data_IF_959016140736
#
_entry.id   IF_959016140736
#
_cell.length_a   1.000
_cell.length_b   1.000
_cell.length_c   1.000
_cell.angle_alpha   90.00
_cell.angle_beta   90.00
_cell.angle_gamma   90.00
#
_symmetry.space_group_name_H-M   'P 1'
#
loop_
_entity.id
_entity.type
_entity.pdbx_description
1 polymer ?
#
# COMPACT_ATOMS: atom_id res chain seq x y z
N UNK A 1 44.50 -2.66 -8.31
CA UNK A 1 44.10 -3.33 -9.06
C UNK A 1 42.50 -1.87 -8.65
N UNK A 2 42.29 -1.80 -9.67
CA UNK A 2 41.40 -0.88 -10.13
C UNK A 2 40.27 -1.77 -10.06
N UNK A 3 38.31 -1.26 -9.72
CA UNK A 3 37.55 -1.70 -10.18
C UNK A 3 37.25 -1.92 -11.68
N UNK A 4 37.45 -0.84 -12.40
CA UNK A 4 37.58 -0.91 -13.66
C UNK A 4 38.65 -2.02 -14.46
N UNK A 5 39.16 -2.54 -14.01
CA UNK A 5 40.27 -3.95 -14.52
C UNK A 5 39.93 -5.03 -14.30
N UNK A 6 38.65 -5.24 -13.87
CA UNK A 6 38.16 -6.36 -13.40
C UNK A 6 37.55 -6.75 -14.68
N UNK A 7 37.58 -8.36 -14.79
CA UNK A 7 36.50 -8.72 -15.98
C UNK A 7 35.05 -8.82 -15.86
N UNK A 8 34.42 -8.28 -16.97
CA UNK A 8 33.15 -7.52 -17.01
C UNK A 8 32.00 -9.08 -16.11
N UNK A 9 32.27 -9.91 -16.10
CA UNK A 9 31.61 -11.30 -15.25
C UNK A 9 31.89 -10.82 -13.73
N UNK A 10 32.77 -10.19 -13.60
CA UNK A 10 33.25 -9.88 -11.88
C UNK A 10 32.22 -8.96 -12.07
N UNK A 11 32.39 -7.48 -12.48
CA UNK A 11 31.61 -6.63 -12.33
C UNK A 11 30.02 -6.97 -12.37
N UNK A 12 29.49 -7.69 -13.00
CA UNK A 12 28.19 -7.97 -13.51
C UNK A 12 28.00 -8.96 -11.99
N UNK A 13 28.30 -9.91 -11.63
CA UNK A 13 28.10 -10.59 -10.60
C UNK A 13 28.36 -9.87 -9.23
N UNK A 14 29.09 -9.02 -9.15
CA UNK A 14 28.85 -7.99 -7.83
C UNK A 14 28.49 -6.61 -7.73
N UNK A 15 27.70 -6.29 -9.27
CA UNK A 15 26.68 -5.73 -8.88
C UNK A 15 25.18 -6.14 -9.01
N UNK A 16 25.43 -7.44 -9.01
CA UNK A 16 23.71 -8.05 -8.61
C UNK A 16 23.75 -8.28 -7.30
N UNK A 17 24.69 -7.48 -6.34
CA UNK A 17 23.84 -7.72 -4.94
C UNK A 17 23.94 -5.88 -4.49
N UNK A 18 23.59 -5.52 -5.28
CA UNK A 18 23.89 -3.78 -5.14
C UNK A 18 22.22 -3.17 -5.47
N UNK A 19 21.31 -2.35 -4.34
CA UNK A 19 20.32 -2.13 -4.46
C UNK A 19 20.14 -1.33 -6.18
N UNK A 20 18.95 -1.85 -7.26
CA UNK A 20 19.02 -0.92 -8.46
C UNK A 20 19.26 0.75 -8.22
N UNK A 21 19.20 1.71 -7.41
CA UNK A 21 19.61 2.76 -6.90
C UNK A 21 20.86 2.86 -7.13
N UNK A 22 21.58 2.05 -6.43
CA UNK A 22 23.33 1.74 -6.78
C UNK A 22 23.60 1.61 -7.72
N UNK A 23 22.84 0.92 -8.38
CA UNK A 23 23.29 0.28 -9.50
C UNK A 23 23.72 1.23 -10.71
N UNK A 24 22.10 2.19 -10.76
CA UNK A 24 21.81 3.61 -11.61
C UNK A 24 22.99 4.27 -11.01
N UNK A 25 23.41 4.64 -9.81
CA UNK A 25 24.35 5.83 -9.49
C UNK A 25 25.71 5.53 -10.01
N UNK A 26 25.95 3.86 -10.20
CA UNK A 26 27.17 3.61 -10.85
C UNK A 26 27.54 4.13 -11.99
N UNK A 27 25.98 3.58 -13.20
CA UNK A 27 26.40 4.34 -14.39
C UNK A 27 26.72 5.22 -14.63
N UNK A 28 25.87 6.27 -13.83
CA UNK A 28 26.43 7.61 -13.60
C UNK A 28 27.86 8.29 -13.93
N UNK A 29 28.57 7.44 -13.39
CA UNK A 29 30.23 7.97 -12.99
C UNK A 29 31.34 7.93 -13.93
N UNK A 30 30.87 6.91 -14.73
CA UNK A 30 31.80 6.61 -15.83
C UNK A 30 31.32 5.62 -17.08
N UNK A 31 31.97 5.89 -18.22
CA UNK A 31 31.17 5.32 -19.52
C UNK A 31 31.30 3.86 -19.22
N UNK A 32 32.56 3.09 -18.89
CA UNK A 32 31.72 1.83 -18.82
C UNK A 32 31.14 1.00 -17.86
N UNK A 33 31.28 1.59 -16.57
CA UNK A 33 29.92 1.17 -15.99
C UNK A 33 28.52 1.68 -16.13
N UNK A 34 28.37 2.77 -17.36
CA UNK A 34 27.12 2.36 -18.09
C UNK A 34 27.27 1.61 -18.85
N UNK A 35 27.73 1.25 -19.51
CA UNK A 35 27.86 -0.09 -20.24
C UNK A 35 27.52 -1.10 -20.02
N UNK A 36 28.20 -1.54 -18.79
CA UNK A 36 27.95 -3.00 -17.73
C UNK A 36 26.37 -2.87 -17.13
N UNK A 37 25.65 -1.47 -17.06
CA UNK A 37 24.22 -1.44 -17.07
C UNK A 37 23.50 -1.32 -17.78
N UNK A 38 23.54 -1.12 -18.95
CA UNK A 38 23.31 -1.57 -20.11
C UNK A 38 22.58 -2.50 -20.32
N UNK A 39 23.45 -4.10 -20.16
CA UNK A 39 23.90 -5.30 -19.90
C UNK A 39 22.43 -5.41 -19.49
N UNK A 40 21.28 -6.22 -19.92
CA UNK A 40 19.79 -6.76 -19.19
C UNK A 40 19.78 -7.54 -18.49
N UNK A 41 20.87 -9.17 -18.79
CA UNK A 41 21.77 -10.01 -17.78
C UNK A 41 21.94 -9.61 -16.60
N UNK A 42 22.28 -8.18 -16.39
CA UNK A 42 22.52 -7.78 -14.87
C UNK A 42 21.48 -7.77 -14.30
N UNK A 43 20.18 -7.04 -14.68
CA UNK A 43 18.97 -7.01 -14.43
C UNK A 43 18.40 -7.72 -14.20
N UNK A 44 18.26 -8.89 -15.31
CA UNK A 44 17.90 -10.49 -14.52
C UNK A 44 18.54 -11.13 -13.29
N UNK A 45 20.00 -10.75 -13.01
CA UNK A 45 20.57 -11.24 -12.12
C UNK A 45 19.98 -10.49 -10.78
N UNK A 46 19.77 -9.08 -11.11
CA UNK A 46 19.23 -8.43 -9.77
C UNK A 46 18.06 -8.76 -9.13
N UNK A 47 17.08 -9.13 -10.00
CA UNK A 47 15.66 -9.52 -10.03
C UNK A 47 16.00 -11.17 -9.20
N UNK A 48 16.65 -11.54 -9.86
CA UNK A 48 16.89 -13.80 -9.07
C UNK A 48 17.38 -13.37 -7.64
N UNK A 49 18.49 -12.36 -7.67
CA UNK A 49 19.52 -12.05 -6.62
C UNK A 49 17.88 -11.32 -4.98
N UNK A 50 17.13 -10.33 -5.56
CA UNK A 50 16.39 -10.03 -4.95
C UNK A 50 15.15 -10.61 -4.57
N UNK A 51 14.65 -11.46 -5.60
CA UNK A 51 13.35 -12.54 -5.40
C UNK A 51 13.72 -14.25 -5.44
N UNK A 52 14.55 -14.70 -5.43
CA UNK A 52 15.07 -15.81 -5.89
C UNK A 52 14.66 -16.64 -7.38
N UNK A 53 15.31 -17.60 -7.45
CA UNK A 53 15.01 -18.33 -8.87
C UNK A 53 13.77 -18.55 -9.33
N UNK A 54 12.24 -18.32 -8.29
CA UNK A 54 11.38 -18.34 -8.75
C UNK A 54 10.59 -17.12 -9.49
N UNK A 55 11.63 -16.00 -9.25
CA UNK A 55 10.58 -14.97 -10.52
C UNK A 55 11.08 -15.56 -11.88
N UNK A 56 11.76 -16.44 -12.26
CA UNK A 56 12.33 -16.51 -13.41
C UNK A 56 11.27 -17.57 -13.69
N UNK A 57 10.45 -18.49 -12.78
CA UNK A 57 9.65 -18.84 -13.30
C UNK A 57 8.53 -18.66 -13.59
N UNK A 58 7.74 -17.71 -12.47
CA UNK A 58 6.75 -16.64 -12.68
C UNK A 58 6.86 -16.36 -13.72
N UNK A 59 7.83 -15.03 -14.50
CA UNK A 59 7.78 -14.55 -15.67
C UNK A 59 8.04 -15.35 -17.21
N UNK A 60 7.81 -16.43 -17.07
CA UNK A 60 8.44 -17.71 -18.30
C UNK A 60 6.74 -17.24 -18.85
N UNK A 61 5.42 -17.31 -18.29
CA UNK A 61 4.87 -17.02 -19.16
C UNK A 61 4.17 -15.76 -20.05
N UNK A 62 4.83 -14.69 -19.11
CA UNK A 62 5.23 -13.30 -19.49
C UNK A 62 6.26 -12.78 -19.08
N UNK A 63 7.13 -13.05 -20.02
CA UNK A 63 8.51 -12.47 -19.90
C UNK A 63 8.52 -10.67 -20.36
N UNK A 64 9.56 -10.02 -18.99
CA UNK A 64 10.05 -8.40 -19.55
C UNK A 64 10.23 -8.46 -20.71
N UNK A 65 9.53 -7.39 -21.28
CA UNK A 65 10.52 -6.99 -22.96
C UNK A 65 11.43 -5.90 -21.82
N UNK A 66 11.95 -5.94 -21.04
CA UNK A 66 13.40 -5.45 -20.56
C UNK A 66 13.72 -5.84 -19.06
N UNK A 67 14.23 -6.49 -18.54
CA UNK A 67 14.86 -6.66 -16.80
C UNK A 67 15.20 -5.15 -16.39
N UNK A 68 15.87 -4.41 -16.89
CA UNK A 68 16.28 -2.89 -16.31
C UNK A 68 14.60 -2.15 -16.40
N UNK A 69 14.21 -2.17 -17.03
CA UNK A 69 12.45 -1.42 -16.48
C UNK A 69 11.64 -2.20 -15.37
N UNK A 70 11.63 -3.58 -15.46
CA UNK A 70 10.89 -4.26 -15.10
C UNK A 70 11.96 -4.17 -13.20
N UNK A 71 13.04 -4.27 -12.92
CA UNK A 71 13.53 -3.96 -11.51
C UNK A 71 13.30 -2.50 -11.38
N UNK A 72 13.53 -1.16 -12.05
CA UNK A 72 13.41 -0.16 -11.78
C UNK A 72 11.91 -0.29 -11.19
N UNK A 73 11.46 -0.09 -11.49
CA UNK A 73 9.66 -0.46 -11.71
C UNK A 73 9.40 -0.75 -10.12
N UNK A 74 9.85 -2.03 -9.96
CA UNK A 74 9.50 -2.92 -8.65
C UNK A 74 10.13 -2.46 -7.51
N UNK A 75 11.62 -2.14 -7.59
CA UNK A 75 12.59 -1.94 -6.72
C UNK A 75 12.79 -0.78 -5.80
N UNK A 76 12.42 0.34 -7.04
CA UNK A 76 12.84 1.53 -6.82
C UNK A 76 11.67 2.13 -5.57
N UNK A 77 12.43 2.92 -4.66
CA UNK A 77 11.52 3.22 -3.46
C UNK A 77 11.80 4.58 -3.56
N UNK A 78 10.84 6.02 -3.66
CA UNK A 78 11.62 7.08 -3.70
C UNK A 78 11.44 8.03 -2.23
N UNK A 79 10.66 7.96 -1.46
CA UNK A 79 10.23 8.58 -0.34
C UNK A 79 10.12 7.28 0.99
N UNK A 80 11.07 7.70 1.98
CA UNK A 80 11.09 7.29 2.59
C UNK A 80 10.97 8.50 4.35
N UNK A 81 10.39 9.27 4.31
CA UNK A 81 10.52 10.43 4.97
C UNK A 81 9.31 9.89 6.79
N UNK A 82 10.30 9.49 7.21
CA UNK A 82 9.89 9.08 8.58
C UNK A 82 9.09 10.46 9.37
N UNK A 83 7.43 10.26 9.35
CA UNK A 83 6.91 11.25 10.65
C UNK A 83 6.41 11.08 11.84
N UNK A 84 6.45 12.28 12.81
CA UNK A 84 5.76 11.67 13.74
C UNK A 84 4.85 10.90 14.28
N UNK A 85 3.89 10.55 13.26
CA UNK A 85 2.66 10.15 13.56
C UNK A 85 3.12 8.51 12.96
N UNK A 86 4.39 7.43 12.60
CA UNK A 86 5.05 6.73 13.26
C UNK A 86 3.88 5.08 11.94
N UNK A 87 3.65 5.90 10.95
CA UNK A 87 2.33 5.28 10.43
C UNK A 87 3.43 3.41 9.41
N UNK A 88 2.46 2.70 9.48
CA UNK A 88 3.06 1.35 9.82
C UNK A 88 3.65 1.25 8.32
N UNK A 89 3.09 1.65 7.37
CA UNK A 89 3.94 1.87 6.03
C UNK A 89 5.25 2.56 5.47
N UNK A 90 5.23 3.23 6.46
CA UNK A 90 6.69 4.38 6.89
C UNK A 90 7.79 3.37 6.99
N UNK A 91 7.73 2.03 7.39
CA UNK A 91 8.67 1.12 7.93
C UNK A 91 8.86 -0.15 7.00
N UNK A 92 8.11 -0.13 5.78
CA UNK A 92 8.59 -0.93 4.47
C UNK A 92 8.78 0.35 3.41
N UNK A 93 10.26 0.02 3.26
CA UNK A 93 11.17 1.10 2.02
C UNK A 93 11.04 -0.08 0.83
N UNK A 94 10.51 -1.39 0.73
CA UNK A 94 10.53 -2.15 -0.30
C UNK A 94 9.08 -2.28 -0.63
N UNK A 95 9.12 -2.09 -1.69
CA UNK A 95 7.57 -1.83 -2.63
C UNK A 95 6.51 -3.05 -2.42
N UNK A 96 6.94 -4.34 -2.44
CA UNK A 96 6.54 -5.46 -2.16
C UNK A 96 6.24 -5.67 -0.84
N UNK A 97 6.72 -5.26 0.26
CA UNK A 97 6.85 -5.38 1.69
C UNK A 97 5.32 -4.44 1.89
N UNK A 98 5.62 -2.69 1.16
CA UNK A 98 4.74 -1.53 1.71
C UNK A 98 3.20 -1.84 0.97
N UNK A 99 3.32 -2.80 -0.16
CA UNK A 99 1.91 -3.16 -0.66
C UNK A 99 1.35 -4.34 0.26
N UNK A 100 2.11 -5.08 0.34
CA UNK A 100 2.08 -6.38 1.64
C UNK A 100 1.50 -5.32 2.45
N UNK A 101 2.07 -4.57 3.48
CA UNK A 101 1.63 -4.28 4.22
C UNK A 101 0.21 -3.12 4.42
N UNK A 102 0.08 -2.59 3.24
CA UNK A 102 -1.61 -2.33 2.87
C UNK A 102 -2.38 -2.96 3.11
N UNK A 103 -2.21 -4.18 2.33
CA UNK A 103 -3.23 -5.07 2.56
C UNK A 103 -3.61 -6.16 3.90
N UNK A 104 -2.68 -6.25 4.61
CA UNK A 104 -2.82 -6.30 5.79
C UNK A 104 -3.19 -4.76 7.04
N UNK A 105 -3.19 -4.36 6.56
CA UNK A 105 -3.67 -2.98 7.43
C UNK A 105 -5.08 -2.07 6.85
N UNK A 106 -4.97 -3.05 5.97
CA UNK A 106 -6.63 -2.28 5.43
C UNK A 106 -8.14 -3.09 6.18
N UNK A 107 -8.71 -1.90 6.43
CA UNK A 107 -10.04 -2.21 7.34
C UNK A 107 -9.66 -3.07 8.33
N UNK A 108 -8.75 -2.79 8.99
CA UNK A 108 -8.38 -3.24 10.56
C UNK A 108 -7.99 -1.82 11.46
N UNK A 109 -8.75 -1.77 12.45
CA UNK A 109 -8.30 -0.76 13.43
C UNK A 109 -6.57 -1.01 13.98
N UNK A 110 -6.04 0.06 13.99
CA UNK A 110 -4.49 -0.37 14.46
C UNK A 110 -4.55 -0.62 15.94
N UNK A 111 -3.45 -0.71 16.02
CA UNK A 111 -2.87 -1.43 17.61
C UNK A 111 -1.65 -1.93 17.77
N UNK A 112 -1.17 -2.82 18.77
CA UNK A 112 0.27 -3.17 19.33
C UNK A 112 0.20 -4.04 18.56
N UNK A 113 -0.81 -5.19 18.41
CA UNK A 113 -1.00 -6.40 17.91
C UNK A 113 -1.04 -6.64 16.65
N UNK A 114 -1.57 -5.70 15.70
CA UNK A 114 -1.95 -5.23 14.52
C UNK A 114 -0.36 -5.28 13.93
N UNK A 115 0.27 -3.87 14.66
CA UNK A 115 1.74 -3.73 14.13
C UNK A 115 2.54 -5.37 14.54
N UNK A 116 2.39 -5.84 15.49
CA UNK A 116 3.69 -6.79 15.85
C UNK A 116 3.05 -8.08 14.79
N UNK A 117 2.04 -8.27 14.23
CA UNK A 117 1.32 -8.89 12.99
C UNK A 117 1.95 -9.18 11.99
N UNK A 118 2.13 -7.43 11.73
CA UNK A 118 2.49 -7.25 10.17
C UNK A 118 4.07 -7.46 10.04
N UNK A 119 5.05 -7.04 11.51
CA UNK A 119 6.49 -7.17 11.69
C UNK A 119 6.33 -8.26 11.72
N UNK A 120 6.16 -9.48 12.37
CA UNK A 120 6.13 -10.94 12.11
C UNK A 120 6.25 -11.50 11.07
N UNK A 121 5.05 -11.04 10.35
CA UNK A 121 4.45 -11.66 8.80
C UNK A 121 5.34 -10.80 7.37
N UNK A 122 6.09 -9.59 8.12
CA UNK A 122 7.30 -9.29 6.98
C UNK A 122 8.54 -9.76 7.55
N UNK A 123 8.85 -10.22 8.51
CA UNK A 123 10.21 -11.04 9.15
C UNK A 123 10.46 -12.42 8.50
N UNK A 124 9.18 -12.97 8.17
CA UNK A 124 9.16 -14.14 7.67
C UNK A 124 9.38 -14.13 6.42
N UNK A 125 8.54 -13.66 5.62
CA UNK A 125 8.46 -13.24 3.74
C UNK A 125 8.94 -11.91 3.56
N UNK A 126 10.08 -12.03 3.50
CA UNK A 126 10.78 -10.81 2.71
C UNK A 126 10.15 -10.61 1.62
N UNK A 127 9.92 -11.62 0.81
CA UNK A 127 9.90 -11.46 -0.60
C UNK A 127 8.59 -11.91 -1.14
N UNK A 128 7.87 -11.59 -2.17
CA UNK A 128 6.89 -12.10 -2.81
C UNK A 128 7.08 -13.62 -3.25
N UNK A 129 8.10 -14.06 -3.22
CA UNK A 129 7.89 -15.29 -3.66
C UNK A 129 8.42 -16.17 -2.42
N UNK A 130 8.94 -15.94 -1.27
CA UNK A 130 9.01 -16.71 0.07
C UNK A 130 7.24 -16.91 0.03
N UNK A 131 6.11 -15.62 0.04
CA UNK A 131 5.17 -15.79 0.11
C UNK A 131 4.32 -16.94 -0.94
N UNK A 132 4.77 -16.75 -2.01
CA UNK A 132 4.08 -17.80 -2.86
C UNK A 132 4.72 -19.92 -3.01
N UNK A 133 5.79 -19.39 -2.26
CA UNK A 133 5.97 -20.68 -1.83
C UNK A 133 5.59 -21.40 -0.41
N UNK A 134 4.66 -19.92 0.39
CA UNK A 134 4.61 -20.62 1.69
C UNK A 134 3.27 -21.56 1.94
N UNK A 135 3.08 -22.66 2.83
CA UNK A 135 2.51 -23.13 3.22
C UNK A 135 0.87 -22.27 3.21
N UNK A 136 -0.37 -22.44 2.87
CA UNK A 136 -1.57 -21.73 2.85
C UNK A 136 -1.96 -21.71 4.48
N UNK A 137 -2.42 -22.60 5.24
CA UNK A 137 -2.33 -22.74 6.05
C UNK A 137 -2.03 -21.95 7.36
N UNK A 138 -0.48 -22.30 7.22
CA UNK A 138 0.65 -21.47 7.85
C UNK A 138 0.46 -20.14 7.62
N UNK A 139 0.51 -19.32 6.72
CA UNK A 139 -0.02 -17.94 6.43
C UNK A 139 -1.35 -17.72 7.17
N UNK A 140 -2.10 -18.30 7.17
CA UNK A 140 -3.66 -17.87 6.98
C UNK A 140 -3.74 -17.84 8.84
N UNK A 141 -2.96 -18.15 9.62
CA UNK A 141 -2.92 -19.18 11.53
C UNK A 141 -2.23 -17.49 11.43
N UNK A 142 -0.96 -17.11 10.74
CA UNK A 142 -0.31 -15.68 11.13
C UNK A 142 -1.21 -14.72 10.97
N UNK A 143 -1.82 -14.85 10.20
CA UNK A 143 -3.10 -13.74 9.45
C UNK A 143 -4.72 -13.34 10.70
N UNK A 144 -4.43 -14.64 11.59
CA UNK A 144 -5.76 -14.41 11.82
C UNK A 144 -5.70 -13.14 13.25
N UNK A 145 -5.33 -12.77 13.84
CA UNK A 145 -4.95 -11.51 14.48
C UNK A 145 -5.69 -9.87 13.79
N UNK A 146 -5.59 -10.11 11.96
CA UNK A 146 -6.02 -8.97 11.67
C UNK A 146 -7.12 -9.22 11.28
N UNK A 147 -7.90 -10.68 11.32
CA UNK A 147 -9.24 -10.87 10.94
C UNK A 147 -9.22 -10.98 9.08
N UNK A 148 -10.67 -11.60 8.81
CA UNK A 148 -10.08 -11.78 7.61
C UNK A 148 -9.18 -12.87 6.38
N UNK A 149 -8.83 -13.46 7.13
CA UNK A 149 -6.87 -14.29 6.95
C UNK A 149 -7.72 -14.92 5.60
N UNK A 150 -8.88 -15.58 5.00
CA UNK A 150 -9.11 -15.94 4.06
C UNK A 150 -8.54 -15.11 2.95
N UNK A 151 -9.46 -14.01 2.98
CA UNK A 151 -8.95 -12.96 1.74
C UNK A 151 -7.73 -12.45 1.63
N UNK A 152 -7.34 -11.95 2.85
CA UNK A 152 -6.23 -11.36 3.21
C UNK A 152 -5.25 -12.19 2.78
N UNK A 153 -4.86 -13.67 3.08
CA UNK A 153 -4.43 -14.35 2.11
C UNK A 153 -4.38 -14.66 0.59
N UNK A 154 -5.33 -14.48 0.14
CA UNK A 154 -6.06 -14.62 -1.28
C UNK A 154 -5.61 -13.29 -2.08
N UNK A 155 -5.62 -11.87 -1.24
CA UNK A 155 -5.22 -10.82 -1.77
C UNK A 155 -2.92 -10.66 -1.78
N UNK A 156 -2.85 -11.24 -0.56
CA UNK A 156 -1.50 -11.61 -0.52
C UNK A 156 -0.84 -12.45 -2.00
N UNK A 157 -1.57 -13.61 -1.71
CA UNK A 157 -0.60 -14.53 -2.52
C UNK A 157 -0.95 -13.79 -4.26
N UNK A 158 -2.23 -13.56 -4.66
CA UNK A 158 -2.56 -13.23 -5.90
C UNK A 158 -1.75 -11.51 -6.50
N UNK A 159 -1.70 -10.60 -5.33
CA UNK A 159 -0.59 -9.59 -5.46
C UNK A 159 0.96 -9.89 -5.46
N UNK A 160 1.12 -11.25 -4.46
CA UNK A 160 2.96 -11.71 -4.91
C UNK A 160 3.14 -12.08 -6.32
N UNK A 161 1.98 -12.69 -6.83
CA UNK A 161 2.39 -13.39 -8.13
C UNK A 161 2.02 -12.43 -9.35
N UNK A 162 1.37 -11.63 -9.22
CA UNK A 162 0.51 -10.50 -10.24
C UNK A 162 1.71 -9.80 -10.09
N UNK A 163 2.48 -9.20 -9.02
CA UNK A 163 3.69 -8.09 -9.21
C UNK A 163 4.79 -8.60 -9.65
N UNK A 164 5.25 -10.10 -9.54
CA UNK A 164 6.16 -10.61 -10.49
C UNK A 164 6.04 -10.74 -11.75
N UNK A 165 4.45 -11.84 -12.37
CA UNK A 165 4.42 -11.85 -13.43
C UNK A 165 3.57 -10.61 -14.59
N UNK A 166 2.88 -9.60 -13.74
CA UNK A 166 1.68 -9.05 -15.09
C UNK A 166 3.18 -7.60 -15.50
N UNK A 167 2.94 -7.11 -16.57
CA UNK A 167 3.69 -5.82 -16.92
C UNK A 167 2.27 -4.73 -16.43
N UNK A 168 2.46 -4.24 -15.27
CA UNK A 168 1.61 -3.62 -14.07
C UNK A 168 2.13 -2.12 -14.30
N UNK A 169 1.60 -0.68 -14.45
CA UNK A 169 1.59 0.28 -13.95
C UNK A 169 1.47 1.01 -13.24
N UNK A 170 0.45 0.49 -12.00
CA UNK A 170 -0.74 0.81 -11.16
C UNK A 170 -0.89 -0.29 -10.31
N UNK A 171 -0.64 -0.39 -8.98
CA UNK A 171 -1.09 -1.49 -8.13
C UNK A 171 -2.54 -1.74 -8.05
N UNK A 172 -3.52 -0.14 -8.31
CA UNK A 172 -4.64 -0.91 -8.61
C UNK A 172 -5.35 -2.12 -9.87
N UNK A 173 -4.32 -2.17 -10.36
CA UNK A 173 -4.55 -3.64 -11.32
C UNK A 173 -4.30 -5.00 -10.62
N UNK A 174 -4.02 -4.70 -9.11
CA UNK A 174 -3.83 -6.34 -8.54
C UNK A 174 -5.47 -6.36 -7.48
N UNK A 175 -5.31 -8.05 -7.30
CA UNK A 175 -6.69 -7.95 -6.65
C UNK A 175 -6.44 -7.45 -5.12
N UNK A 176 -7.71 -6.65 -4.54
CA UNK A 176 -7.60 -6.39 -3.16
C UNK A 176 -6.71 -4.90 -3.12
N UNK A 177 -5.87 -4.86 -4.29
CA UNK A 177 -5.12 -2.97 -3.96
C UNK A 177 -6.48 -2.41 -4.13
N UNK A 178 -6.76 -1.48 -3.50
CA UNK A 178 -8.05 -0.51 -3.51
C UNK A 178 -7.06 0.98 -3.62
N UNK A 179 -8.39 1.80 -3.31
CA UNK A 179 -7.60 3.36 -3.76
C UNK A 179 -6.53 4.03 -2.67
N UNK A 180 -6.72 2.93 -1.05
CA UNK A 180 -5.83 3.03 -0.21
C UNK A 180 -4.55 2.86 -0.83
N UNK A 181 -4.28 1.55 -1.00
CA UNK A 181 -2.96 1.07 -1.21
C UNK A 181 -2.28 1.63 -2.47
N UNK A 182 -3.11 2.23 -3.50
CA UNK A 182 -2.90 3.16 -4.36
C UNK A 182 -2.43 4.61 -3.84
N UNK A 183 -2.93 4.95 -3.50
CA UNK A 183 -2.39 6.53 -2.87
C UNK A 183 -1.45 5.98 -2.07
N UNK A 184 -1.25 4.97 -1.05
CA UNK A 184 0.67 4.76 -0.35
C UNK A 184 1.22 4.68 -1.31
N UNK A 185 1.38 3.72 -2.02
CA UNK A 185 2.02 3.49 -3.01
C UNK A 185 2.83 4.40 -3.95
N UNK A 186 1.85 5.24 -4.49
CA UNK A 186 2.11 6.56 -4.88
C UNK A 186 2.81 7.66 -4.23
N UNK A 187 2.56 7.47 -2.62
CA UNK A 187 2.78 8.96 -2.11
C UNK A 187 4.57 8.25 -1.51
N UNK A 188 4.54 6.74 -0.96
CA UNK A 188 6.16 6.31 -0.49
C UNK A 188 6.85 5.82 -1.42
N UNK A 189 6.15 4.46 -2.34
CA UNK A 189 6.83 4.29 -3.52
C UNK A 189 7.46 5.45 -4.74
N UNK A 190 6.09 6.13 -5.08
CA UNK A 190 6.59 6.85 -6.01
C UNK A 190 6.91 8.53 -5.52
N UNK A 191 6.51 9.16 -4.38
CA UNK A 191 7.26 10.00 -4.36
C UNK A 191 5.67 11.17 -4.45
N UNK A 192 5.22 11.33 -4.53
CA UNK A 192 3.66 11.97 -4.61
C UNK A 192 3.40 12.96 -3.73
N UNK A 193 3.32 14.03 -4.04
CA UNK A 193 3.06 15.52 -2.64
C UNK A 193 1.84 15.66 -2.19
N UNK A 194 1.27 15.71 -3.49
CA UNK A 194 -0.01 16.23 -4.05
C UNK A 194 -1.41 15.55 -3.13
N UNK A 195 -1.75 16.04 -2.87
CA UNK A 195 -3.43 14.90 -1.56
C UNK A 195 -4.39 15.34 -2.91
N UNK A 196 -4.26 16.00 -3.86
CA UNK A 196 -5.60 15.76 -4.75
C UNK A 196 -5.95 14.26 -4.89
N UNK A 197 -7.47 14.34 -4.36
CA UNK A 197 -7.81 12.92 -5.06
C UNK A 197 -7.56 11.49 -3.73
N UNK A 198 -6.67 12.09 -2.97
CA UNK A 198 -6.63 11.15 -1.35
C UNK A 198 -7.69 11.21 -0.56
N UNK A 199 -8.23 10.12 -0.55
CA UNK A 199 -9.54 10.38 0.97
C UNK A 199 -9.29 9.61 2.09
N UNK A 200 -7.73 9.00 2.34
CA UNK A 200 -7.46 8.35 3.86
C UNK A 200 -6.90 9.43 4.64
N UNK A 201 -7.44 9.59 5.35
CA UNK A 201 -6.96 10.47 6.74
C UNK A 201 -5.83 10.33 7.01
N UNK A 202 -5.15 9.19 7.48
CA UNK A 202 -4.02 9.01 7.25
C UNK A 202 -3.11 9.24 6.70
N UNK A 203 -3.39 9.05 5.00
CA UNK A 203 -2.52 9.68 4.21
C UNK A 203 -2.29 10.93 3.69
N UNK A 204 -3.79 11.72 4.08
CA UNK A 204 -3.74 13.29 3.92
C UNK A 204 -2.93 14.48 4.89
N UNK A 205 -3.03 13.28 6.48
CA UNK A 205 -2.20 13.76 7.48
C UNK A 205 -0.44 13.78 6.84
N UNK A 206 -0.46 12.48 6.49
CA UNK A 206 0.81 12.17 6.04
C UNK A 206 1.79 13.72 5.24
N UNK A 207 0.87 13.68 4.34
CA UNK A 207 0.92 14.76 2.94
C UNK A 207 1.02 16.02 3.74
N UNK A 208 -0.13 16.26 4.52
CA UNK A 208 -0.15 17.67 5.14
C UNK A 208 1.26 17.91 5.42
N UNK A 209 1.83 17.13 6.75
CA UNK A 209 3.33 17.48 7.15
C UNK A 209 4.53 17.33 6.29
N UNK A 210 4.65 16.33 5.35
CA UNK A 210 5.49 16.45 4.63
C UNK A 210 5.72 17.52 3.79
N UNK A 211 4.55 18.09 3.20
CA UNK A 211 4.53 19.47 2.93
C UNK A 211 4.88 20.98 3.47
N UNK A 212 4.45 20.80 4.84
CA UNK A 212 4.60 21.56 5.61
C UNK A 212 5.24 21.63 7.10
N UNK A 213 6.12 20.56 7.37
CA UNK A 213 6.31 20.29 8.58
C UNK A 213 5.92 20.22 9.33
N UNK A 214 4.37 20.60 9.75
CA UNK A 214 3.31 20.64 10.60
C UNK A 214 2.67 19.39 10.97
N UNK A 215 2.95 18.77 12.43
CA UNK A 215 2.05 18.22 12.92
C UNK A 215 0.75 18.11 13.74
N UNK A 216 0.30 19.34 14.25
CA UNK A 216 -1.13 19.68 14.25
C UNK A 216 -2.35 19.42 13.10
N UNK A 217 -3.06 19.02 13.69
CA UNK A 217 -4.81 18.51 12.94
C UNK A 217 -5.14 19.67 13.19
N UNK A 218 -5.16 20.08 11.48
CA UNK A 218 -6.60 21.46 11.58
C UNK A 218 -7.46 20.54 11.60
N UNK A 219 -8.14 21.12 12.57
CA UNK A 219 -9.69 20.91 13.33
C UNK A 219 -10.34 21.37 12.06
N UNK A 220 -11.41 20.15 11.53
CA UNK A 220 -12.30 20.52 10.33
C UNK A 220 -12.91 22.00 10.45
N UNK A 221 -12.74 22.66 9.42
CA UNK A 221 -13.77 23.81 9.89
C UNK A 221 -14.90 23.57 9.76
N UNK A 222 -15.97 24.16 10.63
CA UNK A 222 -17.48 23.30 11.46
C UNK A 222 -18.00 24.13 9.54
N UNK A 223 -18.42 23.22 8.80
CA UNK A 223 -19.56 23.52 7.86
C UNK A 223 -20.16 24.50 8.35
N UNK A 224 -20.24 25.60 8.01
CA UNK A 224 -21.23 26.64 8.40
C UNK A 224 -22.83 25.96 7.44
N UNK A 225 -23.35 25.45 8.66
CA UNK A 225 -25.03 24.78 8.63
C UNK A 225 -25.38 26.18 8.36
N UNK A 226 -25.83 26.20 6.94
CA UNK A 226 -26.85 27.90 6.89
C UNK A 226 -28.29 27.46 7.65
N UNK A 227 -28.49 28.18 8.56
CA UNK A 227 -29.66 28.02 9.38
C UNK A 227 -30.55 28.34 8.15
N UNK A 228 -31.32 27.37 8.42
CA UNK A 228 -32.83 27.54 8.15
C UNK A 228 -33.63 28.20 9.21
N UNK A 229 -34.22 29.32 8.81
CA UNK A 229 -35.10 30.13 10.16
C UNK A 229 -36.43 29.31 9.96
N UNK A 230 -36.50 27.97 11.18
CA UNK A 230 -37.85 27.38 11.53
C UNK A 230 -38.24 28.80 11.36
N UNK A 231 -39.46 29.26 10.78
CA UNK A 231 -40.89 29.68 10.91
C UNK A 231 -41.88 29.18 11.77
N UNK A 232 -41.56 29.98 13.13
CA UNK A 232 -42.50 30.12 14.26
C UNK A 232 -44.16 29.65 13.52
N UNK A 233 -44.83 28.55 13.13
CA UNK A 233 -46.38 28.36 13.13
C UNK A 233 -46.68 28.75 14.17
N UNK A 234 -47.68 29.98 14.49
CA UNK A 234 -48.69 29.79 15.82
C UNK A 234 -49.64 28.46 15.95
N UNK A 235 -49.09 27.43 16.85
CA UNK A 235 -50.14 26.26 16.88
C UNK A 235 -51.34 27.17 17.42
N UNK A 236 -52.67 26.96 16.46
CA UNK A 236 -54.14 27.02 16.68
C UNK A 236 -54.42 25.46 17.42
N UNK A 237 -55.01 25.64 18.94
CA UNK A 237 -55.59 24.68 19.56
C UNK A 237 -56.79 24.32 19.35
N UNK A 238 -56.94 22.77 19.19
CA UNK A 238 -57.55 21.89 18.16
C UNK A 238 -59.29 22.37 19.27
N UNK A 239 -60.62 21.92 18.36
CA UNK A 239 -62.02 22.65 19.05
C UNK A 239 -62.01 20.97 19.93
N UNK A 240 -63.22 21.61 21.23
CA UNK A 240 -63.31 20.45 22.25
C UNK A 240 -64.47 19.75 21.74
N UNK A 241 -64.28 18.58 21.89
CA UNK A 241 -64.77 17.79 21.59
C UNK A 241 -66.31 17.52 22.76
N UNK A 242 -67.51 17.62 22.89
CA UNK A 242 -68.53 17.59 23.86
C UNK A 242 -68.54 16.33 23.80
N UNK A 243 -68.70 15.01 24.71
CA UNK A 243 -69.04 13.83 25.32
C UNK A 243 -70.35 14.11 25.88
N UNK A 244 -71.47 14.01 24.81
CA UNK A 244 -72.93 13.83 25.10
C UNK A 244 -73.30 12.49 26.08
N UNK A 245 -73.30 12.04 26.97
CA UNK A 245 -74.10 11.52 28.18
C UNK A 245 -75.07 10.72 27.73
N UNK A 246 -75.46 9.63 26.89
CA UNK A 246 -76.48 9.04 27.08
C UNK A 246 -76.77 7.90 27.64
N UNK A 247 -78.03 8.47 28.31
CA UNK A 247 -78.29 7.44 29.15
C UNK A 247 -78.96 5.91 28.76
N UNK A 248 -78.44 4.82 29.28
CA UNK A 248 -79.30 3.52 29.08
C UNK A 248 -80.60 3.69 30.28
N UNK A 249 -82.01 3.77 29.26
CA UNK A 249 -83.16 2.92 30.16
C UNK A 249 -83.93 1.80 29.76
N UNK A 250 -84.25 0.96 30.29
CA UNK A 250 -84.40 -0.42 30.32
C UNK A 250 -86.04 -0.83 29.57
N UNK A 251 -86.15 -1.94 29.16
CA UNK A 251 -87.28 -2.55 28.96
C UNK A 251 -88.79 -2.25 29.05
N UNK A 252 -89.77 -2.36 28.27
CA UNK A 252 -90.81 -3.42 28.50
C UNK A 252 -91.06 -3.53 26.83
#
# INVERSE_FOLDING_TARGET
MLLLDLPEECFLHIASFLAVQDVCAAAATCRQLSAYVQDDSLWQRLAEAKWGSKVLEVTQEAPPEKWSTYCKHRMAFKSNKQSPFQLVQEQYSDPWQHLACCLMCSRTTGGAVIRQTIEDFLREYTRPTDLLCADAQGVMAQLNALGLQDVRWKALSRMSHDFLAKAWSDPSEFWGCGPFARDSWQIFCCGRTSAKGVTDVALLRYLHWLNTGATAERKPAKKRTAGVQAARGKRRPPPSASVRITRSRAKR
#
